data_IF_723039993285
#
_entry.id   IF_723039993285
#
_cell.length_a   1.000
_cell.length_b   1.000
_cell.length_c   1.000
_cell.angle_alpha   90.00
_cell.angle_beta   90.00
_cell.angle_gamma   90.00
#
_symmetry.space_group_name_H-M   'P 1'
#
loop_
_entity.id
_entity.type
_entity.pdbx_description
1 polymer ?
#
# COMPACT_ATOMS: atom_id res chain seq x y z
N UNK A 1 -19.65 12.91 4.17
CA UNK A 1 -18.78 12.66 3.69
C UNK A 1 -17.92 11.83 4.70
N UNK A 2 -17.90 10.16 4.03
CA UNK A 2 -16.46 9.82 5.12
C UNK A 2 -15.35 9.93 3.74
N UNK A 3 -13.97 9.97 4.30
CA UNK A 3 -13.11 9.71 3.70
C UNK A 3 -12.22 8.34 4.05
N UNK A 4 -12.58 6.75 3.28
CA UNK A 4 -11.79 5.57 3.52
C UNK A 4 -10.53 5.70 2.97
N UNK A 5 -9.11 6.28 3.93
CA UNK A 5 -7.96 5.96 3.61
C UNK A 5 -6.97 4.54 3.25
N UNK A 6 -8.03 3.52 3.27
CA UNK A 6 -7.36 1.95 3.52
C UNK A 6 -8.67 0.95 3.98
N UNK A 7 -8.70 1.01 2.33
CA UNK A 7 -9.91 -0.29 2.00
C UNK A 7 -9.66 -1.15 0.57
N UNK A 8 -9.46 -2.65 0.48
CA UNK A 8 -8.60 -3.03 -0.14
C UNK A 8 -9.34 -3.64 -1.43
N UNK A 9 -10.19 -2.71 -1.92
CA UNK A 9 -11.08 -2.91 -3.27
C UNK A 9 -11.06 -3.92 -4.66
N UNK A 10 -9.69 -4.10 -4.43
CA UNK A 10 -8.51 -4.77 -5.25
C UNK A 10 -8.28 -7.12 -4.91
N UNK A 11 -9.18 -7.07 -3.85
CA UNK A 11 -9.36 -8.26 -3.36
C UNK A 11 -9.90 -8.44 -3.95
N UNK A 12 -9.70 -10.56 -4.29
CA UNK A 12 -10.74 -11.18 -4.97
C UNK A 12 -12.29 -11.58 -4.18
N UNK A 13 -12.01 -11.22 -3.01
CA UNK A 13 -13.40 -11.27 -2.40
C UNK A 13 -14.59 -10.75 -3.25
N UNK A 14 -14.18 -9.57 -3.63
CA UNK A 14 -14.76 -8.46 -4.25
C UNK A 14 -15.06 -8.34 -5.74
N UNK A 15 -14.64 -10.15 -6.39
CA UNK A 15 -14.68 -10.01 -7.64
C UNK A 15 -15.97 -10.59 -8.62
N UNK A 16 -16.86 -10.48 -7.34
CA UNK A 16 -18.38 -10.56 -7.69
C UNK A 16 -19.26 -9.29 -8.16
N UNK A 17 -18.90 -8.34 -7.23
CA UNK A 17 -19.90 -7.27 -7.36
C UNK A 17 -18.65 -5.86 -7.16
N UNK A 18 -17.70 -6.08 -6.89
CA UNK A 18 -16.83 -4.95 -7.06
C UNK A 18 -17.23 -3.68 -7.23
N UNK A 19 -17.68 -3.52 -9.14
CA UNK A 19 -17.60 -2.36 -9.76
C UNK A 19 -19.15 -1.61 -9.10
N UNK A 20 -19.96 -2.51 -8.91
CA UNK A 20 -21.50 -2.50 -8.15
C UNK A 20 -20.96 -1.30 -6.58
N UNK A 21 -20.43 -2.20 -5.69
CA UNK A 21 -20.15 -1.55 -4.83
C UNK A 21 -19.51 -0.45 -4.99
N UNK A 22 -18.59 -0.03 -5.61
CA UNK A 22 -17.46 1.03 -5.77
C UNK A 22 -18.61 2.06 -6.46
N UNK A 23 -19.14 2.01 -6.87
CA UNK A 23 -20.22 3.02 -8.21
C UNK A 23 -21.06 3.29 -7.06
N UNK A 24 -21.64 2.24 -6.16
CA UNK A 24 -22.35 2.80 -5.16
C UNK A 24 -21.90 3.99 -3.78
N UNK A 25 -20.24 3.65 -3.46
CA UNK A 25 -19.89 4.34 -2.56
C UNK A 25 -20.57 5.81 -2.25
N UNK A 26 -20.80 6.53 -3.26
CA UNK A 26 -20.63 8.06 -3.03
C UNK A 26 -21.94 8.33 -2.54
N UNK A 27 -23.02 7.52 -2.86
CA UNK A 27 -24.61 7.52 -2.33
C UNK A 27 -25.02 6.92 -0.47
N UNK A 28 -23.69 5.73 -0.52
CA UNK A 28 -23.50 5.49 0.72
C UNK A 28 -22.89 6.65 1.80
N UNK A 29 -22.47 7.60 1.46
CA UNK A 29 -21.69 9.17 1.69
C UNK A 29 -20.29 8.41 2.28
N UNK A 30 -19.74 7.63 1.64
CA UNK A 30 -18.31 7.61 1.17
C UNK A 30 -17.68 8.43 -0.10
N UNK A 31 -17.31 9.36 0.57
CA UNK A 31 -16.88 10.07 -1.03
C UNK A 31 -15.48 10.38 -1.78
N UNK A 32 -14.46 9.29 -0.91
CA UNK A 32 -13.24 9.29 -0.90
C UNK A 32 -12.75 8.21 -0.44
N UNK A 33 -11.90 7.26 -1.31
CA UNK A 33 -11.09 6.13 -0.66
C UNK A 33 -9.77 5.72 -1.48
N UNK A 34 -8.86 5.51 -0.57
CA UNK A 34 -7.65 4.89 -1.31
C UNK A 34 -7.90 3.38 -0.71
N UNK A 35 -7.45 1.97 -1.94
CA UNK A 35 -7.06 1.30 -2.26
C UNK A 35 -5.79 0.95 -2.49
N UNK A 36 -5.08 0.55 -1.00
CA UNK A 36 -3.92 0.29 -1.12
C UNK A 36 -3.24 -1.18 -1.69
N UNK A 37 -2.45 -1.47 -2.66
CA UNK A 37 -1.71 -2.42 -3.14
C UNK A 37 -1.09 -3.38 -1.93
N UNK A 38 -0.88 -4.46 -1.99
CA UNK A 38 -0.10 -5.53 -1.47
C UNK A 38 1.04 -6.31 -1.76
N UNK A 39 0.69 -6.38 -3.42
CA UNK A 39 1.53 -6.86 -4.07
C UNK A 39 1.74 -5.89 -5.56
N UNK A 40 2.51 -6.48 -6.43
CA UNK A 40 2.89 -6.02 -7.92
C UNK A 40 1.03 -5.82 -8.63
N UNK A 41 1.22 -6.91 -8.63
CA UNK A 41 -0.65 -7.20 -9.42
C UNK A 41 -1.85 -6.60 -8.18
N UNK A 42 -1.73 -6.38 -7.37
CA UNK A 42 -2.46 -5.80 -6.17
C UNK A 42 -2.30 -4.36 -6.79
N UNK A 43 -1.60 -3.69 -6.34
CA UNK A 43 -0.95 -2.47 -6.70
C UNK A 43 -1.31 -1.98 -8.13
N UNK A 44 -1.74 -3.05 -9.17
CA UNK A 44 -1.78 -2.91 -10.75
C UNK A 44 -3.51 -2.99 -10.87
N UNK A 45 -4.15 -3.50 -10.02
CA UNK A 45 -5.16 -3.23 -9.66
C UNK A 45 -5.58 -2.50 -9.18
N UNK A 46 -5.40 -1.72 -7.80
CA UNK A 46 -5.83 -0.34 -7.59
C UNK A 46 -5.14 0.61 -7.92
N UNK A 47 -4.35 0.90 -8.99
CA UNK A 47 -4.04 1.81 -10.14
C UNK A 47 -5.31 1.40 -11.10
N UNK A 48 -5.89 0.42 -11.92
CA UNK A 48 -6.62 0.59 -12.32
C UNK A 48 -8.35 1.13 -12.31
N UNK A 49 -8.60 0.26 -10.59
CA UNK A 49 -9.81 0.82 -10.04
C UNK A 49 -9.78 2.43 -10.13
N UNK A 50 -8.69 2.94 -9.54
CA UNK A 50 -8.34 4.51 -9.30
C UNK A 50 -8.62 4.73 -10.85
N UNK A 51 -7.64 4.85 -11.68
CA UNK A 51 -8.27 5.06 -12.99
C UNK A 51 -10.03 5.01 -13.76
N UNK A 52 -10.59 3.91 -13.30
CA UNK A 52 -11.84 3.70 -13.85
C UNK A 52 -13.24 4.89 -12.66
N UNK A 53 -12.52 4.82 -11.48
CA UNK A 53 -13.67 5.23 -10.49
C UNK A 53 -13.14 6.68 -9.86
N UNK A 54 -13.58 7.55 -10.42
CA UNK A 54 -13.08 9.37 -10.02
C UNK A 54 -13.20 9.49 -8.47
N UNK A 55 -13.84 8.60 -7.42
CA UNK A 55 -13.53 8.68 -6.23
C UNK A 55 -12.45 8.08 -5.39
N UNK A 56 -12.09 6.81 -6.12
CA UNK A 56 -11.11 6.07 -6.16
C UNK A 56 -9.72 6.43 -6.06
N UNK A 57 -8.77 6.53 -5.28
CA UNK A 57 -7.29 6.75 -5.26
C UNK A 57 -6.64 5.39 -5.19
N UNK A 58 -5.32 5.04 -5.81
CA UNK A 58 -4.43 4.23 -4.97
C UNK A 58 -3.18 4.12 -3.86
N UNK A 59 -2.71 3.03 -3.51
CA UNK A 59 -1.66 2.98 -2.93
C UNK A 59 -0.61 2.17 -3.79
N UNK A 60 0.36 1.92 -3.69
CA UNK A 60 1.50 1.10 -4.48
C UNK A 60 2.32 0.54 -3.24
N UNK A 61 2.64 -0.33 -3.33
CA UNK A 61 3.39 -1.42 -2.38
C UNK A 61 3.58 -2.65 -2.32
N UNK A 62 4.59 -3.59 -1.90
CA UNK A 62 4.71 -4.75 -1.07
C UNK A 62 4.52 -4.98 0.23
N UNK A 63 3.63 -5.63 1.06
CA UNK A 63 3.30 -5.92 1.94
C UNK A 63 4.07 -6.31 2.60
N UNK A 64 4.26 -6.85 3.82
CA UNK A 64 5.36 -7.32 4.48
C UNK A 64 4.81 -9.50 4.47
N UNK A 65 3.70 -9.71 4.53
CA UNK A 65 3.45 -11.28 4.26
C UNK A 65 3.79 -11.51 2.81
N UNK A 66 4.14 -10.79 2.02
CA UNK A 66 3.78 -11.00 0.81
C UNK A 66 5.39 -10.55 0.01
N UNK A 67 6.22 -10.71 0.42
CA UNK A 67 8.04 -10.69 0.33
C UNK A 67 8.16 -11.53 0.28
N UNK A 68 8.15 -12.60 0.19
CA UNK A 68 9.03 -13.89 0.18
C UNK A 68 9.72 -13.86 -1.03
N UNK A 69 9.63 -13.83 -1.99
CA UNK A 69 10.25 -13.98 -3.55
C UNK A 69 10.88 -12.56 -3.84
N UNK A 70 10.93 -11.26 -3.12
CA UNK A 70 11.56 -10.41 -3.44
C UNK A 70 12.66 -10.15 -4.08
N UNK A 71 12.64 -9.49 -5.09
CA UNK A 71 13.81 -9.09 -6.20
C UNK A 71 13.87 -7.54 -6.21
N UNK A 72 14.82 -6.86 -6.42
CA UNK A 72 15.02 -5.41 -6.49
C UNK A 72 14.74 -4.94 -7.71
N UNK A 73 14.38 -5.45 -8.65
CA UNK A 73 13.48 -4.96 -9.69
C UNK A 73 11.95 -4.73 -9.95
N UNK A 74 11.44 -5.45 -8.57
CA UNK A 74 10.34 -4.75 -8.47
C UNK A 74 10.20 -3.88 -7.61
N UNK A 75 11.13 -2.89 -7.24
CA UNK A 75 10.90 -1.39 -6.46
C UNK A 75 10.84 -0.69 -8.12
N UNK A 76 11.13 -0.98 -9.03
CA UNK A 76 11.34 -0.12 -9.94
C UNK A 76 10.06 -0.40 -10.78
N UNK A 77 9.32 -1.49 -10.86
CA UNK A 77 8.09 -1.28 -11.25
C UNK A 77 7.62 -0.77 -10.35
N UNK A 78 7.23 -0.70 -8.59
CA UNK A 78 6.29 0.14 -8.24
C UNK A 78 7.08 1.50 -7.94
N UNK A 79 8.06 2.32 -8.87
CA UNK A 79 8.23 3.25 -9.21
C UNK A 79 7.64 3.63 -9.98
N UNK A 80 7.17 2.97 -11.08
CA UNK A 80 6.68 3.00 -12.33
C UNK A 80 5.31 3.46 -12.03
N UNK A 81 4.71 2.27 -11.55
CA UNK A 81 2.93 2.39 -10.74
C UNK A 81 2.61 4.02 -10.16
N UNK A 82 4.07 4.55 -9.58
CA UNK A 82 3.68 5.69 -8.13
C UNK A 82 3.64 6.77 -9.11
N UNK A 83 3.90 6.73 -10.18
CA UNK A 83 3.78 7.63 -11.62
C UNK A 83 2.80 7.87 -12.04
N UNK A 84 1.60 6.97 -11.97
CA UNK A 84 0.15 6.77 -12.70
C UNK A 84 -0.38 8.11 -11.61
N UNK A 85 -1.49 8.57 -12.48
CA UNK A 85 -2.21 9.47 -12.10
C UNK A 85 -3.28 8.67 -10.82
N UNK A 86 -3.29 9.59 -9.91
CA UNK A 86 -4.46 9.27 -8.60
C UNK A 86 -3.46 8.54 -7.74
N UNK A 87 -2.78 7.81 -7.74
CA UNK A 87 -1.67 7.13 -7.00
C UNK A 87 -0.83 7.94 -6.06
N UNK A 88 -1.54 7.95 -4.76
CA UNK A 88 -1.26 9.14 -3.65
C UNK A 88 0.14 8.71 -2.38
N UNK A 89 0.43 7.40 -2.29
CA UNK A 89 1.01 6.82 -1.46
C UNK A 89 2.02 5.81 -2.06
N UNK A 90 2.66 5.28 -1.19
CA UNK A 90 3.57 4.06 -1.06
C UNK A 90 2.76 3.34 0.06
N UNK A 91 2.28 2.16 0.03
CA UNK A 91 1.46 1.31 0.58
C UNK A 91 0.54 0.33 -0.08
N UNK A 92 0.29 -0.44 0.26
CA UNK A 92 0.66 -1.13 2.28
C UNK A 92 1.75 -1.33 2.48
N UNK A 93 2.96 -0.87 3.23
CA UNK A 93 4.17 -1.55 3.57
C UNK A 93 4.26 -1.74 4.69
N UNK A 94 5.61 -2.45 5.37
CA UNK A 94 5.69 -2.49 6.92
C UNK A 94 6.40 -3.60 7.25
N UNK A 95 5.99 -3.93 8.58
CA UNK A 95 6.63 -5.26 9.03
C UNK A 95 5.34 -6.11 9.48
N UNK A 96 5.12 -7.65 9.51
CA UNK A 96 4.46 -8.27 10.24
C UNK A 96 5.19 -9.56 10.80
N UNK A 97 5.06 -9.40 12.17
CA UNK A 97 5.89 -10.40 13.36
C UNK A 97 4.94 -11.83 13.76
N UNK A 98 3.44 -11.36 13.44
CA UNK A 98 2.89 -12.03 14.13
C UNK A 98 2.41 -13.48 13.56
N UNK A 99 2.50 -13.77 12.82
CA UNK A 99 2.64 -15.04 11.76
C UNK A 99 3.80 -15.91 11.59
N UNK A 100 4.09 -17.20 11.87
CA UNK A 100 5.59 -17.49 11.67
C UNK A 100 5.47 -18.00 10.30
N UNK A 101 4.44 -18.07 9.43
CA UNK A 101 5.13 -18.09 7.99
C UNK A 101 4.91 -17.06 7.39
N UNK A 102 5.20 -15.60 7.69
CA UNK A 102 5.63 -14.80 7.26
C UNK A 102 7.41 -14.83 6.77
N UNK A 103 7.94 -14.25 5.82
CA UNK A 103 8.90 -13.81 5.21
C UNK A 103 9.70 -13.67 6.66
N UNK A 104 11.26 -14.11 6.68
CA UNK A 104 12.18 -13.63 7.35
C UNK A 104 11.87 -11.93 8.16
N UNK A 105 11.90 -11.91 9.55
CA UNK A 105 12.01 -10.17 10.00
C UNK A 105 13.53 -9.68 9.16
N UNK A 106 14.32 -9.97 8.93
CA UNK A 106 15.69 -8.94 8.15
C UNK A 106 14.76 -8.85 6.66
N UNK A 107 14.55 -9.86 6.07
CA UNK A 107 13.74 -9.58 4.64
C UNK A 107 12.87 -8.87 4.79
N UNK A 108 11.78 -8.69 5.70
CA UNK A 108 10.76 -7.45 5.67
C UNK A 108 11.18 -6.25 5.91
N UNK A 109 12.22 -6.22 6.84
CA UNK A 109 13.27 -4.92 6.91
C UNK A 109 14.06 -3.91 5.78
N UNK A 110 14.54 -5.10 4.98
CA UNK A 110 15.00 -4.82 4.09
C UNK A 110 14.14 -4.12 2.82
N UNK A 111 13.23 -4.69 2.78
CA UNK A 111 12.18 -4.41 1.41
C UNK A 111 11.19 -2.87 2.63
N UNK A 112 10.69 -2.92 3.34
CA UNK A 112 10.72 -1.65 3.86
C UNK A 112 11.69 -0.57 3.94
N UNK A 113 12.74 -0.99 4.22
CA UNK A 113 13.54 0.46 3.75
C UNK A 113 14.24 0.90 2.87
N UNK A 114 13.59 -0.27 1.11
CA UNK A 114 14.11 0.31 0.08
C UNK A 114 12.44 1.12 -0.61
N UNK A 115 11.31 0.79 -0.14
CA UNK A 115 9.82 1.18 -0.33
C UNK A 115 10.32 2.75 0.41
N UNK A 116 10.39 2.74 1.56
CA UNK A 116 10.80 4.28 2.41
C UNK A 116 11.47 5.24 1.45
N UNK A 117 13.12 4.77 1.04
CA UNK A 117 13.61 4.57 0.04
C UNK A 117 12.96 5.81 -1.16
N UNK A 118 12.29 4.58 -1.63
CA UNK A 118 11.37 5.13 -2.96
C UNK A 118 10.13 6.24 -2.20
N UNK A 119 9.52 6.12 -1.61
CA UNK A 119 8.65 7.09 -1.17
C UNK A 119 9.06 8.63 -0.84
N UNK A 120 10.61 8.75 0.04
CA UNK A 120 11.49 10.13 0.47
C UNK A 120 12.03 10.71 -1.21
N UNK A 121 12.05 9.87 -2.19
CA UNK A 121 12.49 9.99 -3.79
C UNK A 121 11.83 10.96 -4.31
N UNK A 122 10.57 9.65 -4.21
CA UNK A 122 8.98 10.42 -4.94
C UNK A 122 8.37 11.65 -3.70
N UNK A 123 8.66 11.79 -3.27
CA UNK A 123 7.86 12.62 -1.90
C UNK A 123 6.34 12.46 -1.88
N UNK A 124 5.94 11.00 -1.73
CA UNK A 124 4.92 10.71 -1.74
C UNK A 124 4.66 9.90 -0.03
N UNK A 125 4.01 10.22 0.50
CA UNK A 125 3.53 9.88 1.68
C UNK A 125 3.39 7.94 2.22
N UNK A 126 3.20 7.91 3.27
CA UNK A 126 3.29 6.06 3.71
C UNK A 126 2.37 5.73 4.16
N UNK A 127 2.04 4.78 3.41
CA UNK A 127 0.22 3.92 4.94
C UNK A 127 1.28 2.60 5.13
N UNK A 128 1.36 2.23 6.46
CA UNK A 128 2.00 1.69 7.17
C UNK A 128 1.27 0.46 7.63
N UNK A 129 1.50 -1.07 7.80
CA UNK A 129 1.52 -1.79 8.48
C UNK A 129 2.18 -2.04 8.96
N UNK A 130 1.20 -2.51 10.79
CA UNK A 130 2.39 -2.90 11.54
C UNK A 130 2.10 -3.88 12.67
N UNK A 131 2.31 -5.02 12.44
CA UNK A 131 1.37 -6.21 13.48
C UNK A 131 2.70 -6.59 14.36
N UNK A 132 2.19 -6.39 15.58
CA UNK A 132 3.77 -7.25 16.41
C UNK A 132 5.36 -6.67 16.24
N UNK A 133 5.41 -5.81 15.69
CA UNK A 133 6.80 -5.05 15.48
C UNK A 133 7.34 -3.67 15.62
N UNK A 134 6.58 -3.16 16.32
CA UNK A 134 6.59 -1.49 16.61
C UNK A 134 8.05 -0.96 16.81
N UNK A 135 8.41 -1.50 17.63
CA UNK A 135 9.96 -1.42 17.71
C UNK A 135 11.13 -0.80 16.41
N UNK A 136 11.32 -2.73 16.03
CA UNK A 136 11.47 -2.39 14.94
C UNK A 136 10.82 -1.36 13.55
N UNK A 137 9.85 -1.35 13.72
CA UNK A 137 9.21 -0.40 12.75
C UNK A 137 9.60 1.27 12.80
N UNK A 138 9.53 1.77 14.22
CA UNK A 138 9.65 3.05 14.62
C UNK A 138 11.04 3.48 14.50
N UNK A 139 12.12 2.28 14.44
CA UNK A 139 13.83 2.76 14.22
C UNK A 139 14.01 2.93 12.93
N UNK A 140 13.16 1.45 12.41
CA UNK A 140 13.20 1.93 10.32
C UNK A 140 12.64 3.50 10.23
N UNK A 141 11.67 3.97 10.43
CA UNK A 141 11.29 5.08 9.91
C UNK A 141 11.93 6.38 10.53
N UNK A 142 12.28 5.77 11.43
CA UNK A 142 13.74 7.05 11.71
C UNK A 142 14.89 7.66 11.03
N UNK A 143 14.90 6.33 10.42
CA UNK A 143 16.07 6.29 9.62
C UNK A 143 15.62 7.20 7.94
N UNK A 144 14.50 7.56 8.17
CA UNK A 144 14.13 8.43 7.07
C UNK A 144 12.97 9.66 7.32
N UNK A 145 13.32 10.50 8.41
CA UNK A 145 12.66 11.59 8.62
C UNK A 145 12.32 12.84 7.74
N UNK A 146 12.37 12.70 6.49
CA UNK A 146 11.09 13.59 5.73
C UNK A 146 10.14 12.69 5.21
N UNK A 147 10.09 11.24 5.30
CA UNK A 147 8.66 10.68 4.97
C UNK A 147 7.70 10.63 5.61
N UNK A 148 6.79 11.10 5.57
CA UNK A 148 5.81 11.28 5.60
C UNK A 148 4.36 10.04 6.06
N UNK A 149 3.90 9.38 6.94
CA UNK A 149 2.58 8.79 6.82
C UNK A 149 1.80 8.48 7.37
N UNK A 150 0.84 7.05 7.79
CA UNK A 150 -0.01 6.97 8.59
C UNK A 150 0.54 5.21 9.06
N UNK A 151 0.39 4.62 10.75
CA UNK A 151 0.15 3.90 10.76
C UNK A 151 -1.30 3.42 11.04
N UNK A 152 -1.70 2.13 10.61
CA UNK A 152 -2.98 1.32 10.60
C UNK A 152 -2.66 0.55 11.55
#
# INVERSE_FOLDING_TARGET
>A
MLFDTHAHYDDEAFDPDRREVLAGLPQKGVGLVVDPGCTLTSSEKAVALAAEFPHVYAAVGLHPENCHDFQPEQIERLRQLAQREKVVAIGEVGLDYYWEENPPRALQQEVLRRQLALADELKLPVIFHDREAHGDSLAIVREFPAVRGVFH
#
